data_IF_805143731715
#
_entry.id   IF_805143731715
#
_cell.length_a   1.000
_cell.length_b   1.000
_cell.length_c   1.000
_cell.angle_alpha   90.00
_cell.angle_beta   90.00
_cell.angle_gamma   90.00
#
_symmetry.space_group_name_H-M   'P 1'
#
loop_
_entity.id
_entity.type
_entity.pdbx_description
1 polymer ?
#
# COMPACT_ATOMS: atom_id res chain seq x y z
N UNK A 1 -0.32 1.23 12.17
CA UNK A 1 1.16 1.24 11.65
C UNK A 1 0.03 2.07 10.45
N UNK A 2 0.46 3.52 10.61
CA UNK A 2 0.22 4.10 8.85
C UNK A 2 1.40 4.61 7.72
N UNK A 3 0.97 5.33 6.93
CA UNK A 3 1.38 5.83 6.04
C UNK A 3 2.72 7.12 6.28
N UNK A 4 2.34 7.71 6.60
CA UNK A 4 2.39 9.11 7.67
C UNK A 4 3.21 8.60 8.95
N UNK A 5 3.26 8.14 9.30
CA UNK A 5 4.05 7.46 10.73
C UNK A 5 5.66 7.17 9.66
N UNK A 6 5.52 6.34 9.29
CA UNK A 6 6.56 5.17 8.04
C UNK A 6 7.36 6.45 7.42
N UNK A 7 6.36 7.36 6.67
CA UNK A 7 7.34 8.26 6.06
C UNK A 7 7.77 9.46 6.78
N UNK A 8 7.46 9.49 7.89
CA UNK A 8 8.57 11.01 9.07
C UNK A 8 9.78 10.03 9.62
N UNK A 9 9.65 8.51 9.61
CA UNK A 9 10.68 7.84 9.90
C UNK A 9 12.12 8.06 9.01
N UNK A 10 13.24 8.12 9.42
CA UNK A 10 14.21 7.72 8.85
C UNK A 10 14.71 5.98 8.06
N UNK A 11 15.29 6.10 7.16
CA UNK A 11 15.71 4.96 6.82
C UNK A 11 15.98 3.79 7.04
N UNK A 12 16.84 4.74 8.59
CA UNK A 12 17.68 3.15 9.52
C UNK A 12 16.71 2.62 10.50
N UNK A 13 15.87 3.73 11.02
CA UNK A 13 14.81 2.98 11.46
C UNK A 13 13.42 2.34 11.05
N UNK A 14 13.34 2.49 9.74
CA UNK A 14 12.33 1.65 8.56
C UNK A 14 13.22 -0.23 8.23
N UNK A 15 14.32 0.03 8.38
CA UNK A 15 15.26 -0.78 7.88
C UNK A 15 15.42 -1.62 9.61
N UNK A 16 15.43 -1.18 10.61
CA UNK A 16 15.10 -1.73 11.97
C UNK A 16 13.45 -2.38 12.04
N UNK A 17 12.78 -1.95 11.59
CA UNK A 17 11.12 -2.44 11.74
C UNK A 17 11.29 -3.61 10.77
N UNK A 18 11.67 -3.38 9.61
CA UNK A 18 11.61 -4.68 8.64
C UNK A 18 12.49 -5.39 8.85
N UNK A 19 13.21 -5.63 9.55
CA UNK A 19 14.63 -6.57 10.64
C UNK A 19 13.47 -7.51 11.49
N UNK A 20 12.71 -6.74 12.36
CA UNK A 20 12.01 -7.07 13.30
C UNK A 20 10.78 -7.63 12.95
N UNK A 21 9.99 -7.58 11.61
CA UNK A 21 9.00 -8.27 10.92
C UNK A 21 9.69 -9.26 10.24
N UNK A 22 10.82 -9.62 10.19
CA UNK A 22 11.20 -10.87 9.68
C UNK A 22 11.06 -10.50 7.52
N UNK A 23 11.06 -9.19 7.76
CA UNK A 23 11.21 -9.10 5.54
C UNK A 23 12.33 -9.41 5.15
N UNK A 24 12.39 -9.90 3.93
CA UNK A 24 13.68 -10.71 3.30
C UNK A 24 13.90 -9.24 2.38
N UNK A 25 15.24 -9.16 1.98
CA UNK A 25 15.67 -8.49 0.27
C UNK A 25 15.58 -6.81 0.85
N UNK A 26 15.06 -5.98 1.78
CA UNK A 26 14.75 -4.62 2.29
C UNK A 26 15.96 -3.79 1.93
N UNK A 27 16.93 -4.63 2.18
CA UNK A 27 18.56 -3.40 2.28
C UNK A 27 18.96 -2.32 1.16
N UNK A 28 18.26 -3.26 -0.07
CA UNK A 28 19.03 -2.73 -1.03
C UNK A 28 17.22 -2.04 -1.90
N UNK A 29 16.45 -1.89 -1.29
CA UNK A 29 15.18 -0.98 -1.64
C UNK A 29 15.54 0.44 -0.90
N UNK A 30 14.94 1.04 -2.15
CA UNK A 30 14.36 2.79 -1.85
C UNK A 30 13.36 2.81 -0.48
N UNK A 31 13.44 3.87 -0.07
CA UNK A 31 12.78 3.82 1.11
C UNK A 31 11.04 4.19 1.04
N UNK A 32 10.75 4.31 -0.10
CA UNK A 32 9.75 3.91 -0.17
C UNK A 32 8.94 2.45 -0.53
N UNK A 33 9.61 2.16 -1.36
CA UNK A 33 9.46 0.84 -1.10
C UNK A 33 9.62 -0.33 -0.64
N UNK A 34 10.06 -0.12 1.01
CA UNK A 34 10.73 -0.47 2.59
C UNK A 34 9.61 -0.28 2.95
N UNK A 35 8.57 0.82 3.04
CA UNK A 35 7.78 1.45 3.46
C UNK A 35 5.89 0.43 3.21
N UNK A 36 6.02 0.56 1.57
CA UNK A 36 5.36 -0.54 1.02
C UNK A 36 5.13 -1.79 1.60
N UNK A 37 6.47 -2.36 1.37
CA UNK A 37 6.64 -3.89 2.27
C UNK A 37 6.03 -3.79 3.54
N UNK A 38 6.74 -2.87 4.58
CA UNK A 38 6.15 -2.84 6.04
C UNK A 38 4.71 -2.58 5.88
N UNK A 39 4.34 -1.68 5.39
CA UNK A 39 2.52 -1.35 5.20
C UNK A 39 2.16 -3.02 4.67
N UNK A 40 2.43 -3.73 3.89
CA UNK A 40 1.96 -4.99 3.64
C UNK A 40 1.57 -6.00 4.22
N UNK A 41 3.34 -6.18 5.06
CA UNK A 41 3.16 -7.53 6.03
C UNK A 41 2.32 -6.79 7.55
N UNK A 42 2.08 -6.04 7.76
CA UNK A 42 1.58 -5.46 8.49
C UNK A 42 0.29 -5.80 8.50
N UNK A 43 0.09 -5.55 7.38
CA UNK A 43 -2.05 -5.61 7.27
C UNK A 43 -2.42 -7.33 7.22
N UNK A 44 -0.97 -7.61 6.43
CA UNK A 44 -1.38 -9.35 6.37
C UNK A 44 -1.35 -10.05 7.36
N UNK A 45 -0.09 -9.33 8.13
CA UNK A 45 -0.44 -9.67 10.09
C UNK A 45 -1.37 -9.95 10.51
N UNK A 46 -2.17 -8.84 10.11
CA UNK A 46 -3.52 -8.62 10.69
C UNK A 46 -4.77 -9.26 10.07
N UNK A 47 -4.47 -10.22 9.14
CA UNK A 47 -5.31 -10.80 8.51
C UNK A 47 -5.90 -10.06 7.13
N UNK A 48 -5.96 -8.89 6.73
CA UNK A 48 -6.19 -8.26 6.07
C UNK A 48 -5.61 -7.78 4.68
N UNK A 49 -6.27 -8.32 3.41
CA UNK A 49 -6.18 -7.56 2.54
C UNK A 49 -5.26 -6.34 2.20
N UNK A 50 -3.63 -6.47 1.86
CA UNK A 50 -3.33 -4.88 1.32
C UNK A 50 -3.49 -5.18 -0.17
N UNK A 51 -4.10 -4.37 -0.85
CA UNK A 51 -3.90 -4.00 -2.47
C UNK A 51 -3.32 -2.40 -2.66
N UNK A 52 -2.87 -2.54 -3.85
CA UNK A 52 -2.70 -1.16 -4.59
C UNK A 52 -2.63 -0.94 -5.40
N UNK A 53 -2.99 -0.25 -6.55
CA UNK A 53 -3.33 -0.12 -7.85
C UNK A 53 -3.96 1.43 -8.26
N UNK A 54 -4.38 1.89 -9.91
CA UNK A 54 -4.92 2.82 -9.84
C UNK A 54 -5.60 3.24 -9.35
N UNK A 55 -6.02 4.32 -8.79
CA UNK A 55 -7.55 5.10 -8.69
C UNK A 55 -7.55 5.52 -10.20
N UNK A 56 -9.42 5.14 -10.77
CA UNK A 56 -9.51 5.89 -11.78
C UNK A 56 -11.45 6.11 -11.29
N UNK A 57 -11.43 7.39 -11.84
CA UNK A 57 -12.36 8.47 -10.99
C UNK A 57 -13.80 7.97 -12.22
N UNK A 58 -14.71 7.65 -11.62
CA UNK A 58 -16.00 7.78 -12.44
C UNK A 58 -16.64 9.38 -12.62
N UNK A 59 -17.23 9.64 -13.77
CA UNK A 59 -18.43 10.84 -13.98
C UNK A 59 -19.07 11.17 -12.59
N UNK A 60 -20.19 9.81 -11.97
CA UNK A 60 -20.22 10.06 -10.92
C UNK A 60 -20.01 10.13 -9.38
N UNK A 61 -18.53 10.23 -9.47
CA UNK A 61 -17.81 10.41 -8.38
C UNK A 61 -17.62 9.30 -7.37
N UNK A 62 -17.77 8.22 -7.95
CA UNK A 62 -16.89 6.95 -7.12
C UNK A 62 -16.23 6.58 -8.10
N UNK A 63 -15.07 5.79 -7.78
CA UNK A 63 -13.98 5.01 -8.38
C UNK A 63 -13.72 3.55 -8.03
N UNK A 64 -12.69 3.38 -9.24
CA UNK A 64 -12.56 1.56 -9.01
C UNK A 64 -10.59 1.62 -8.81
N UNK A 65 -9.94 1.47 -7.75
CA UNK A 65 -8.89 1.13 -7.62
C UNK A 65 -8.65 -0.62 -9.03
N UNK A 66 -7.56 -0.29 -9.82
CA UNK A 66 -7.49 -1.47 -10.61
C UNK A 66 -5.96 -1.62 -10.42
N UNK A 67 -6.33 -2.81 -11.27
CA UNK A 67 -4.41 -3.47 -11.56
C UNK A 67 -3.85 -2.99 -12.70
N UNK A 68 -2.67 -3.44 -12.54
CA UNK A 68 -1.48 -2.74 -13.53
C UNK A 68 -1.67 -2.72 -15.08
N UNK A 69 -3.10 -3.68 -15.05
CA UNK A 69 -3.32 -3.15 -16.96
C UNK A 69 -4.52 -2.26 -17.34
N UNK A 70 -4.87 -1.61 -16.38
CA UNK A 70 -5.45 -0.06 -16.71
C UNK A 70 -7.02 -0.90 -17.16
N UNK A 71 -7.02 -2.15 -17.23
CA UNK A 71 -8.42 -3.00 -18.29
C UNK A 71 -9.47 -3.36 -16.91
N UNK A 72 -10.82 -2.38 -16.92
CA UNK A 72 -11.51 -3.42 -15.95
C UNK A 72 -11.74 -5.13 -15.68
N UNK A 73 -11.52 -5.08 -14.50
CA UNK A 73 -11.39 -6.33 -14.20
C UNK A 73 -12.26 -6.85 -13.18
N UNK A 74 -12.50 -8.55 -12.98
CA UNK A 74 -13.28 -8.42 -11.73
C UNK A 74 -12.66 -8.18 -10.59
N UNK A 75 -11.62 -8.16 -10.57
CA UNK A 75 -10.60 -8.27 -9.33
C UNK A 75 -10.23 -6.53 -8.80
N UNK A 76 -11.22 -5.78 -9.64
CA UNK A 76 -11.32 -4.00 -9.38
C UNK A 76 -11.54 -3.60 -8.03
N UNK A 77 -11.10 -3.12 -6.94
CA UNK A 77 -11.87 -2.39 -5.88
C UNK A 77 -12.47 -1.25 -6.14
N UNK A 78 -14.12 -1.66 -5.29
CA UNK A 78 -15.19 -0.41 -5.95
C UNK A 78 -14.46 0.46 -4.42
N UNK A 79 -13.92 1.72 -4.50
CA UNK A 79 -13.78 3.17 -3.80
C UNK A 79 -14.71 3.89 -3.94
N UNK A 80 -15.63 4.13 -2.44
CA UNK A 80 -16.77 5.20 -2.71
C UNK A 80 -16.75 6.49 -2.77
N UNK A 81 -17.45 7.64 -3.10
CA UNK A 81 -17.18 9.00 -3.30
C UNK A 81 -16.71 9.69 -2.01
N UNK A 82 -17.53 9.09 -0.75
CA UNK A 82 -16.56 9.63 0.76
C UNK A 82 -15.38 8.99 0.81
N UNK A 83 -14.84 7.82 0.21
CA UNK A 83 -13.37 7.86 0.27
C UNK A 83 -12.96 8.50 -0.62
N UNK A 84 -12.95 9.38 -1.62
CA UNK A 84 -12.31 9.89 -2.39
C UNK A 84 -11.90 11.70 -1.68
N UNK A 85 -13.17 12.06 -1.06
CA UNK A 85 -13.22 13.94 -0.74
C UNK A 85 -13.21 13.46 0.62
#
# INVERSE_FOLDING_TARGET
MNINELENKTRDELLELAKEMNISNYASLRKQEIIMRLLETHTQQQGNIFCSGILEIMNDGYGFLRQDTLLPSSADIYISQSQIH
#
